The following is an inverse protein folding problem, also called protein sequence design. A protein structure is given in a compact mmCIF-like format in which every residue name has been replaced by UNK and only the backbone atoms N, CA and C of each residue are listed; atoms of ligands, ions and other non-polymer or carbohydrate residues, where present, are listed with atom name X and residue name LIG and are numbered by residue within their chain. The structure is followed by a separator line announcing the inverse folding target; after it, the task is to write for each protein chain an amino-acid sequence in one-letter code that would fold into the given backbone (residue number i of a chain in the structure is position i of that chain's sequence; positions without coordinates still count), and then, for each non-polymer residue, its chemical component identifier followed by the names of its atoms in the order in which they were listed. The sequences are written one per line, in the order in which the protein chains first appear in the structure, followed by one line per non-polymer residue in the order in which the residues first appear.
data_IF_560425249364
#
_entry.id   IF_560425249364
#
_cell.length_a   1.000
_cell.length_b   1.000
_cell.length_c   1.000
_cell.angle_alpha   90.00
_cell.angle_beta   90.00
_cell.angle_gamma   90.00
#
_symmetry.space_group_name_H-M   'P 1'
#
loop_
_entity.id
_entity.type
_entity.pdbx_description
1 polymer ?
#
# COMPACT_ATOMS: atom_id res chain seq x y z
N UNK A 1 -0.86 -2.70 3.78
CA UNK A 1 0.21 -2.68 3.66
C UNK A 1 1.03 -3.40 3.94
N UNK A 2 2.66 -3.52 3.23
CA UNK A 2 3.97 -4.49 3.59
C UNK A 2 4.74 -3.94 4.61
N UNK A 3 5.18 -5.08 4.78
CA UNK A 3 5.99 -5.06 6.57
C UNK A 3 7.73 -5.20 5.75
N UNK A 4 8.43 -4.91 6.22
CA UNK A 4 10.20 -4.91 5.69
C UNK A 4 10.28 -4.15 3.66
N UNK A 5 10.76 -3.36 3.99
CA UNK A 5 11.00 -2.48 2.95
C UNK A 5 11.87 -2.94 1.96
N UNK A 6 13.11 -3.56 2.80
CA UNK A 6 13.97 -4.27 2.03
C UNK A 6 14.13 -5.43 1.08
N UNK A 7 12.55 -6.04 1.44
CA UNK A 7 12.06 -7.03 0.69
C UNK A 7 11.31 -7.19 -0.18
N UNK A 8 10.24 -6.26 0.25
CA UNK A 8 9.37 -5.45 -1.20
C UNK A 8 9.81 -4.93 -2.12
N UNK A 9 10.61 -3.72 -2.01
CA UNK A 9 11.54 -2.51 -2.65
C UNK A 9 11.46 -3.07 -4.21
N UNK A 10 12.32 -4.36 -4.41
CA UNK A 10 12.47 -4.52 -5.70
C UNK A 10 11.40 -4.98 -6.16
N UNK A 11 10.26 -5.38 -5.43
CA UNK A 11 8.59 -6.13 -6.50
C UNK A 11 8.44 -4.63 -6.72
N UNK A 12 8.24 -3.48 -5.54
CA UNK A 12 7.49 -2.24 -5.87
C UNK A 12 8.14 -1.80 -6.99
N UNK A 13 9.58 -1.60 -7.19
CA UNK A 13 10.35 -1.11 -8.71
C UNK A 13 10.12 -1.80 -9.37
N UNK A 14 9.82 -2.80 -9.38
CA UNK A 14 8.92 -3.94 -10.74
C UNK A 14 7.47 -2.85 -11.23
N UNK A 15 6.82 -3.28 -10.46
CA UNK A 15 5.67 -3.22 -10.47
C UNK A 15 4.97 -1.38 -10.99
N UNK A 16 6.35 -0.49 -10.52
CA UNK A 16 6.67 0.87 -11.49
C UNK A 16 7.08 1.08 -12.61
N UNK A 17 8.13 0.36 -13.07
CA UNK A 17 9.01 0.41 -14.47
C UNK A 17 8.01 -0.39 -15.53
N UNK A 18 7.10 -1.45 -14.83
CA UNK A 18 6.56 -2.68 -15.56
C UNK A 18 4.89 -1.71 -16.08
N UNK A 19 4.75 -2.73 -15.11
CA UNK A 19 3.01 -2.62 -15.00
C UNK A 19 2.66 -1.31 -15.44
N UNK A 20 3.01 -0.25 -14.80
CA UNK A 20 2.64 1.38 -14.90
C UNK A 20 3.05 1.45 -16.47
N UNK A 21 4.10 1.35 -16.73
CA UNK A 21 4.30 1.58 -18.34
C UNK A 21 3.57 1.11 -19.00
N UNK A 22 3.34 -0.05 -18.83
CA UNK A 22 2.56 -0.74 -19.62
C UNK A 22 0.53 -0.34 -19.81
N UNK A 23 0.38 0.40 -18.92
CA UNK A 23 -0.79 1.21 -18.49
C UNK A 23 -1.78 -0.35 -18.42
N UNK A 24 -0.99 -1.10 -16.95
CA UNK A 24 -1.95 -2.72 -16.49
C UNK A 24 -2.59 -1.42 -15.15
N UNK A 25 -2.24 -0.58 -14.68
CA UNK A 25 -1.90 0.22 -13.69
C UNK A 25 -2.81 1.37 -13.71
N UNK A 26 -2.81 2.39 -12.86
CA UNK A 26 -2.79 3.76 -12.67
C UNK A 26 -1.85 4.13 -11.88
N UNK A 27 -1.20 5.76 -12.16
CA UNK A 27 -0.63 6.01 -11.39
C UNK A 27 -0.98 6.04 -9.76
N UNK A 28 -2.45 6.28 -9.74
CA UNK A 28 -3.01 6.59 -8.66
C UNK A 28 -3.19 5.21 -7.30
N UNK A 29 -3.23 3.71 -8.23
CA UNK A 29 -3.45 2.58 -7.48
C UNK A 29 -1.91 2.56 -7.02
N UNK A 30 -0.49 2.95 -7.05
CA UNK A 30 0.45 3.02 -6.15
C UNK A 30 0.03 3.66 -5.11
N UNK A 31 -0.81 4.74 -5.02
CA UNK A 31 -1.31 5.16 -3.47
C UNK A 31 -2.15 4.47 -2.45
N UNK A 32 -2.25 3.14 -3.31
CA UNK A 32 -3.11 2.13 -2.13
C UNK A 32 -2.19 1.19 -1.03
N UNK A 33 -0.84 1.55 -1.91
CA UNK A 33 -0.03 0.27 -1.06
C UNK A 33 1.08 1.35 -0.36
N UNK A 34 1.07 0.61 0.99
CA UNK A 34 1.75 1.11 2.06
C UNK A 34 3.00 0.72 2.41
N UNK A 35 4.45 1.02 2.33
CA UNK A 35 5.39 -0.36 2.35
C UNK A 35 6.34 0.29 4.12
N UNK A 36 6.10 -0.52 5.27
CA UNK A 36 6.39 0.27 6.13
C UNK A 36 7.25 -1.06 6.65
N UNK A 37 8.13 -0.54 7.51
CA UNK A 37 9.51 -1.61 8.38
C UNK A 37 9.25 -1.19 9.80
N UNK A 38 8.71 -0.82 10.49
CA UNK A 38 7.83 -0.40 11.92
C UNK A 38 6.29 -1.13 12.28
N UNK A 39 6.01 -1.57 13.34
CA UNK A 39 4.73 -2.30 13.75
C UNK A 39 3.76 -0.80 14.03
N UNK A 40 4.40 0.40 14.53
CA UNK A 40 3.74 1.69 14.86
C UNK A 40 3.09 2.06 14.09
N UNK A 41 3.77 2.36 12.33
CA UNK A 41 3.55 2.93 11.06
C UNK A 41 1.97 1.79 10.86
N UNK A 42 1.91 0.74 11.00
CA UNK A 42 1.31 0.21 10.66
C UNK A 42 -0.38 0.07 11.40
N UNK A 43 -0.15 0.46 12.57
CA UNK A 43 -1.01 0.79 13.54
C UNK A 43 -1.57 2.26 13.52
N UNK A 44 -0.77 3.35 12.91
CA UNK A 44 -0.84 4.07 12.75
C UNK A 44 -2.07 4.18 11.45
N UNK A 45 -1.24 3.59 10.15
CA UNK A 45 -2.67 3.84 9.19
C UNK A 45 -3.95 3.12 9.10
N UNK A 46 -3.67 2.34 9.66
CA UNK A 46 -5.32 1.17 10.04
C UNK A 46 -6.12 2.28 10.99
N UNK A 47 -5.61 2.99 12.08
CA UNK A 47 -6.50 3.95 13.04
C UNK A 47 -7.02 4.83 12.12
N UNK A 48 -5.71 5.59 11.52
CA UNK A 48 -6.10 6.89 10.18
C UNK A 48 -7.22 6.15 9.30
N UNK A 49 -7.23 5.14 8.66
CA UNK A 49 -8.48 4.59 7.78
C UNK A 49 -9.92 4.32 8.41
N UNK A 50 -9.83 3.58 9.47
CA UNK A 50 -11.00 3.46 10.49
C UNK A 50 -11.37 5.05 11.05
N UNK A 51 -10.91 5.96 11.39
CA UNK A 51 -11.31 7.25 11.82
C UNK A 51 -11.92 7.60 10.56
N UNK A 52 -12.25 7.35 9.49
CA UNK A 52 -12.30 8.11 8.38
C UNK A 52 -13.55 7.41 7.91
N UNK A 53 -13.81 5.88 8.33
CA UNK A 53 -14.63 5.29 7.51
C UNK A 53 -15.70 5.01 8.18
N UNK A 54 -16.86 4.72 8.35
CA UNK A 54 -17.58 3.71 8.89
C UNK A 54 -17.57 2.31 8.86
N UNK A 55 -17.05 1.47 9.76
CA UNK A 55 -17.09 0.27 9.26
C UNK A 55 -18.70 -0.21 8.43
N UNK A 56 -18.76 -0.76 7.57
CA UNK A 56 -19.63 -2.08 6.91
C UNK A 56 -19.02 -3.30 7.06
N UNK A 57 -19.44 -3.95 7.56
CA UNK A 57 -19.12 -5.48 7.92
C UNK A 57 -19.00 -5.76 6.11
N UNK A 58 -17.46 -6.72 5.95
CA UNK A 58 -17.69 -7.39 5.20
C UNK A 58 -18.43 -8.88 5.02
N UNK A 59 -19.44 -8.24 4.51
CA UNK A 59 -20.43 -9.84 4.60
C UNK A 59 -21.15 -9.55 3.56
#
# INVERSE_FOLDING_TARGET
ILVGSTFWNGLFDWIKSTMLHFGNISPEDLNLIHIVDDKEEVVEIIDAFYKGHILSPNF
#
